data_IF_018276285632
#
_entry.id   IF_018276285632
#
_cell.length_a   1.000
_cell.length_b   1.000
_cell.length_c   1.000
_cell.angle_alpha   90.00
_cell.angle_beta   90.00
_cell.angle_gamma   90.00
#
_symmetry.space_group_name_H-M   'P 1'
#
loop_
_entity.id
_entity.type
_entity.pdbx_description
1 polymer ?
#
# COMPACT_ATOMS: atom_id res chain seq x y z
N UNK A 1 7.22 27.66 -12.92
CA UNK A 1 8.10 27.48 -12.12
C UNK A 1 7.80 27.62 -10.80
N UNK A 2 7.40 25.90 -10.32
CA UNK A 2 6.83 26.27 -9.00
C UNK A 2 8.16 25.52 -7.96
N UNK A 3 8.90 26.34 -7.12
CA UNK A 3 9.52 26.17 -5.73
C UNK A 3 9.51 25.10 -5.98
N UNK A 4 10.60 24.17 -6.21
CA UNK A 4 11.42 22.25 -5.47
C UNK A 4 11.79 23.59 -3.81
N UNK A 5 10.65 22.75 -2.81
CA UNK A 5 10.85 23.21 -1.62
C UNK A 5 11.82 21.84 -1.06
N UNK A 6 12.92 22.19 -1.15
CA UNK A 6 14.01 21.54 -0.53
C UNK A 6 13.59 21.42 1.12
N UNK A 7 13.63 19.88 1.20
CA UNK A 7 13.61 19.37 2.24
C UNK A 7 14.76 20.17 3.34
N UNK A 8 14.60 21.06 4.51
CA UNK A 8 15.73 21.57 5.09
C UNK A 8 16.12 20.32 5.99
N UNK A 9 17.71 19.78 5.24
CA UNK A 9 18.16 18.78 5.64
C UNK A 9 18.97 19.28 7.32
N UNK A 10 19.23 20.36 7.14
CA UNK A 10 19.52 21.04 9.10
C UNK A 10 18.83 20.78 10.30
N UNK A 11 17.74 20.86 9.64
CA UNK A 11 16.72 20.63 11.42
C UNK A 11 16.79 19.00 11.39
N UNK A 12 17.23 18.11 10.61
CA UNK A 12 16.64 16.44 10.47
C UNK A 12 18.42 16.47 10.95
N UNK A 13 19.38 16.94 10.77
CA UNK A 13 20.28 16.76 10.78
C UNK A 13 21.13 16.74 12.75
N UNK A 14 20.43 18.09 12.63
CA UNK A 14 20.59 18.67 14.40
C UNK A 14 19.88 17.80 15.43
N UNK A 15 18.36 17.13 14.91
CA UNK A 15 17.47 16.71 15.18
C UNK A 15 17.98 15.00 15.86
N UNK A 16 18.83 14.16 14.54
CA UNK A 16 19.26 13.17 14.95
C UNK A 16 20.93 13.16 15.92
N UNK A 17 21.42 14.37 15.50
CA UNK A 17 22.38 14.77 16.96
C UNK A 17 22.10 14.56 18.24
N UNK A 18 21.18 15.23 18.61
CA UNK A 18 20.45 15.25 19.86
C UNK A 18 19.80 14.61 20.44
N UNK A 19 19.18 13.77 19.47
CA UNK A 19 18.89 12.21 19.55
C UNK A 19 19.72 11.15 20.20
N UNK A 20 20.81 11.16 19.67
CA UNK A 20 22.09 10.18 20.02
C UNK A 20 22.66 10.67 21.18
N UNK A 21 22.65 11.46 21.29
CA UNK A 21 23.28 12.40 22.58
C UNK A 21 22.36 12.09 23.94
N UNK A 22 21.15 12.47 23.65
CA UNK A 22 19.78 11.43 24.81
C UNK A 22 19.62 10.31 24.82
N UNK A 23 20.08 9.60 24.21
CA UNK A 23 19.99 7.88 23.86
C UNK A 23 21.33 7.86 24.71
N UNK A 24 22.69 8.24 24.44
CA UNK A 24 23.63 7.88 25.12
C UNK A 24 23.76 8.42 26.31
N UNK A 25 23.48 9.63 27.06
CA UNK A 25 23.03 10.06 28.39
C UNK A 25 22.16 9.18 29.15
N UNK A 26 20.71 8.71 28.47
CA UNK A 26 20.05 8.08 29.07
C UNK A 26 20.77 6.75 29.20
N UNK A 27 21.37 5.80 28.53
CA UNK A 27 22.17 4.22 28.49
C UNK A 27 23.38 4.75 29.54
N UNK A 28 24.08 5.46 29.97
CA UNK A 28 25.30 5.82 30.79
C UNK A 28 24.63 6.20 32.13
N UNK A 29 23.29 7.08 32.22
CA UNK A 29 22.43 6.78 33.95
C UNK A 29 21.77 5.46 33.99
N UNK A 30 21.19 4.27 33.27
CA UNK A 30 20.60 3.45 33.08
C UNK A 30 21.92 2.47 33.97
N UNK A 31 23.07 2.49 33.23
CA UNK A 31 23.91 1.72 33.89
C UNK A 31 24.65 2.13 35.35
N UNK A 32 24.34 3.34 35.47
CA UNK A 32 25.44 4.20 37.01
C UNK A 32 24.76 3.72 37.86
N UNK A 33 25.78 4.08 39.09
CA UNK A 33 24.98 3.74 40.78
C UNK A 33 23.97 4.42 41.47
N UNK A 34 23.73 6.01 40.15
CA UNK A 34 22.55 6.65 40.24
C UNK A 34 21.41 6.15 40.17
N UNK A 35 21.03 5.52 39.27
CA UNK A 35 20.61 4.41 38.62
C UNK A 35 20.05 3.30 40.19
N UNK A 36 20.68 3.01 40.38
CA UNK A 36 20.97 1.89 41.69
C UNK A 36 20.64 2.63 42.88
N UNK A 37 20.91 3.79 43.28
CA UNK A 37 20.81 4.68 44.56
C UNK A 37 18.75 4.69 44.29
N UNK A 38 18.00 5.45 43.38
CA UNK A 38 16.95 5.41 43.40
C UNK A 38 16.08 4.75 41.91
N UNK A 39 15.61 3.33 41.66
CA UNK A 39 15.64 3.18 40.63
C UNK A 39 14.10 3.10 40.21
N UNK A 40 13.31 3.46 40.83
CA UNK A 40 11.88 3.83 40.47
C UNK A 40 11.83 4.51 39.89
N UNK A 41 12.69 6.58 40.51
CA UNK A 41 13.09 7.68 39.99
C UNK A 41 13.78 7.87 38.69
N UNK A 42 14.74 7.29 38.52
CA UNK A 42 15.50 6.76 37.02
C UNK A 42 14.69 6.43 36.21
N UNK A 43 14.13 5.33 36.62
CA UNK A 43 13.44 4.56 35.66
C UNK A 43 12.25 5.77 35.05
N UNK A 44 11.26 6.41 35.83
CA UNK A 44 10.36 7.55 35.06
C UNK A 44 11.07 8.33 34.54
N UNK A 45 12.70 9.30 34.96
CA UNK A 45 13.06 10.04 34.28
C UNK A 45 13.60 10.27 33.32
N UNK A 46 14.37 8.47 32.69
CA UNK A 46 14.63 7.91 31.62
C UNK A 46 13.27 7.98 30.54
N UNK A 47 12.30 7.20 31.16
CA UNK A 47 10.89 6.64 30.36
C UNK A 47 10.33 8.06 30.31
N UNK A 48 10.18 9.38 30.67
CA UNK A 48 9.82 10.66 30.66
C UNK A 48 10.24 10.85 29.39
N UNK A 49 12.12 11.06 29.38
CA UNK A 49 12.83 11.75 29.01
C UNK A 49 12.71 11.09 26.70
N UNK A 50 12.74 9.54 27.10
CA UNK A 50 12.60 9.17 25.78
C UNK A 50 11.03 9.53 25.46
N UNK A 51 10.13 8.85 25.80
CA UNK A 51 8.60 9.03 25.63
C UNK A 51 8.13 10.52 25.50
N UNK A 52 8.58 11.74 26.00
CA UNK A 52 8.40 12.87 25.74
C UNK A 52 8.96 13.69 25.02
N UNK A 53 10.26 13.87 25.59
CA UNK A 53 11.22 15.24 25.33
C UNK A 53 11.50 14.41 23.56
N UNK A 54 12.13 13.89 23.65
CA UNK A 54 12.23 13.01 22.21
C UNK A 54 11.00 13.38 21.21
N UNK A 55 9.87 13.16 21.08
CA UNK A 55 8.89 13.53 20.36
C UNK A 55 9.12 14.79 20.41
N UNK A 56 8.91 15.95 21.44
CA UNK A 56 8.31 16.94 21.51
C UNK A 56 9.97 17.79 20.84
N UNK A 57 10.99 17.62 20.97
CA UNK A 57 12.21 17.49 20.12
C UNK A 57 12.01 17.40 18.32
N UNK A 58 11.49 16.63 17.88
CA UNK A 58 10.77 16.14 17.06
C UNK A 58 9.96 17.03 16.39
N UNK A 59 9.08 17.02 17.05
CA UNK A 59 7.90 18.04 16.69
C UNK A 59 8.28 20.13 16.37
N UNK A 60 9.13 20.05 17.29
CA UNK A 60 9.85 21.45 17.32
C UNK A 60 11.09 21.81 16.73
N UNK A 61 12.02 20.74 16.48
CA UNK A 61 13.24 20.64 15.41
C UNK A 61 12.42 20.61 13.83
N UNK A 62 12.03 19.41 13.62
CA UNK A 62 11.41 19.16 12.17
C UNK A 62 9.76 19.33 11.95
N UNK A 63 9.01 18.87 12.40
CA UNK A 63 7.55 19.38 12.28
C UNK A 63 6.98 20.78 11.70
N UNK A 64 7.32 21.53 12.97
CA UNK A 64 7.01 23.18 13.27
C UNK A 64 7.66 23.28 11.61
N UNK A 65 9.17 23.08 11.38
CA UNK A 65 10.33 24.18 10.61
C UNK A 65 9.45 23.18 9.00
N UNK A 66 8.93 22.34 8.94
CA UNK A 66 8.89 21.64 7.65
C UNK A 66 7.09 21.27 7.44
N UNK A 67 7.09 20.78 6.30
CA UNK A 67 5.62 20.48 5.56
C UNK A 67 5.09 19.44 6.34
N UNK A 68 5.49 18.66 7.17
CA UNK A 68 5.06 17.27 7.82
C UNK A 68 4.06 17.40 8.79
N UNK A 69 2.60 16.90 8.91
CA UNK A 69 1.70 16.92 9.79
C UNK A 69 1.96 16.44 11.05
N UNK A 70 1.10 17.24 11.90
CA UNK A 70 1.63 16.88 13.67
C UNK A 70 1.44 15.11 13.82
N UNK A 71 0.69 14.20 13.04
CA UNK A 71 0.56 12.39 12.96
C UNK A 71 1.75 12.78 12.85
N UNK A 72 2.79 12.73 12.01
CA UNK A 72 4.41 12.14 12.05
C UNK A 72 5.32 12.03 13.41
N UNK A 73 4.65 12.55 14.32
CA UNK A 73 5.09 12.10 15.65
C UNK A 73 4.52 11.24 16.42
N UNK A 74 4.02 10.08 16.03
CA UNK A 74 3.44 8.88 16.60
C UNK A 74 4.03 7.68 16.60
N UNK A 75 4.89 7.84 15.08
CA UNK A 75 6.15 6.62 14.72
C UNK A 75 7.31 7.37 15.44
N UNK A 76 7.70 8.22 15.75
CA UNK A 76 8.93 8.89 16.48
C UNK A 76 8.68 8.44 18.06
N UNK A 77 7.17 8.89 18.20
CA UNK A 77 6.84 8.46 20.17
C UNK A 77 6.97 6.64 19.67
N UNK A 78 6.81 5.97 19.11
CA UNK A 78 6.39 4.70 18.72
C UNK A 78 7.83 3.61 18.66
N UNK A 79 8.95 4.80 18.21
CA UNK A 79 10.46 4.18 18.06
C UNK A 79 11.08 4.60 19.37
N UNK A 80 10.66 5.71 20.64
CA UNK A 80 11.02 6.00 21.36
C UNK A 80 10.64 4.91 22.26
N UNK A 81 9.14 4.63 22.80
CA UNK A 81 8.99 3.30 23.66
C UNK A 81 9.80 2.25 23.43
N UNK A 82 9.83 2.09 22.07
CA UNK A 82 10.97 0.43 22.18
C UNK A 82 12.33 0.96 22.60
N UNK A 83 12.87 2.36 22.18
CA UNK A 83 14.38 2.56 22.68
C UNK A 83 14.03 2.56 23.74
N UNK A 84 13.05 2.99 24.95
CA UNK A 84 13.28 2.84 26.18
C UNK A 84 13.09 1.38 26.65
N UNK A 85 12.63 0.36 26.36
CA UNK A 85 12.46 -0.52 26.54
C UNK A 85 14.10 -1.72 26.35
N UNK A 86 14.93 -1.11 25.52
CA UNK A 86 16.39 -1.61 25.77
C UNK A 86 16.77 -0.85 26.08
N UNK A 87 16.52 0.39 26.81
CA UNK A 87 18.07 0.88 27.56
C UNK A 87 17.25 0.74 29.15
N UNK A 88 16.42 0.34 29.11
CA UNK A 88 15.49 0.05 30.80
C UNK A 88 15.73 -1.31 31.03
N UNK A 89 16.45 -1.82 32.39
CA UNK A 89 16.23 -3.06 32.85
C UNK A 89 14.94 -3.53 32.77
N UNK A 90 14.36 -5.12 33.00
CA UNK A 90 13.06 -5.48 32.66
C UNK A 90 12.25 -5.12 34.35
N UNK A 91 13.06 -5.40 35.18
CA UNK A 91 12.48 -5.02 36.27
C UNK A 91 12.09 -3.61 36.82
N UNK A 92 12.48 -2.79 35.62
CA UNK A 92 12.35 -1.29 35.97
C UNK A 92 11.24 -0.75 35.30
N UNK A 93 10.83 -1.66 34.07
CA UNK A 93 9.62 -1.24 33.34
C UNK A 93 8.35 -0.90 33.40
N UNK A 94 7.92 -0.87 34.44
CA UNK A 94 6.54 -0.19 34.82
C UNK A 94 6.13 0.56 34.09
N UNK A 95 6.70 1.76 34.11
CA UNK A 95 5.92 3.26 33.46
C UNK A 95 5.79 3.03 32.26
N UNK A 96 6.69 2.34 31.43
CA UNK A 96 6.75 1.89 29.84
C UNK A 96 5.41 1.09 30.00
N UNK A 97 4.94 -0.14 30.62
CA UNK A 97 4.22 -0.76 30.53
C UNK A 97 2.69 -0.13 30.60
N UNK A 98 2.56 0.80 31.43
CA UNK A 98 1.67 1.45 31.78
C UNK A 98 1.60 2.36 30.37
N UNK A 99 2.26 3.10 29.52
CA UNK A 99 2.46 3.38 28.65
C UNK A 99 2.04 2.74 27.39
N UNK A 100 2.59 1.84 27.28
CA UNK A 100 2.30 0.94 26.09
C UNK A 100 0.56 0.01 26.10
N UNK A 101 0.18 -0.27 27.19
CA UNK A 101 -1.24 -0.22 27.84
C UNK A 101 -2.30 0.39 27.04
N UNK A 102 -1.81 2.10 27.14
CA UNK A 102 -2.36 3.13 26.78
C UNK A 102 -2.31 3.60 25.48
N UNK A 103 -0.94 3.42 25.01
CA UNK A 103 -0.72 3.53 23.52
C UNK A 103 -1.55 2.67 22.52
N UNK A 104 -1.86 1.08 22.76
CA UNK A 104 -2.12 0.54 22.14
C UNK A 104 -3.71 0.83 21.50
N UNK A 105 -4.82 1.20 22.55
CA UNK A 105 -5.92 1.57 21.87
C UNK A 105 -5.61 2.51 21.58
N UNK A 106 -4.89 3.76 21.70
CA UNK A 106 -5.18 5.26 21.15
C UNK A 106 -4.53 5.41 19.77
N UNK A 107 -3.66 4.32 19.30
CA UNK A 107 -3.31 3.91 17.92
C UNK A 107 -4.56 3.25 17.04
N UNK A 108 -4.94 2.21 17.92
CA UNK A 108 -6.06 1.73 16.86
C UNK A 108 -7.35 3.08 16.46
N UNK A 109 -7.48 3.32 17.78
CA UNK A 109 -8.26 5.00 17.70
C UNK A 109 -7.44 6.10 16.46
N UNK A 110 -6.20 6.21 16.44
CA UNK A 110 -5.94 6.92 15.40
C UNK A 110 -6.08 6.57 13.64
N UNK A 111 -5.74 4.86 13.84
CA UNK A 111 -5.78 4.22 12.74
C UNK A 111 -6.96 3.81 12.06
N UNK A 112 -7.65 3.88 12.84
CA UNK A 112 -9.44 3.80 12.50
C UNK A 112 -9.68 5.53 12.16
N UNK A 113 -9.32 6.30 12.60
CA UNK A 113 -9.76 7.83 12.51
C UNK A 113 -9.01 8.09 10.85
N UNK A 114 -8.24 7.82 10.85
CA UNK A 114 -7.70 8.22 9.41
C UNK A 114 -7.64 7.33 8.69
N UNK A 115 -8.14 5.75 8.59
CA UNK A 115 -8.92 5.09 7.91
C UNK A 115 -10.09 5.84 7.36
N UNK A 116 -10.88 6.02 8.41
CA UNK A 116 -12.24 6.85 8.04
C UNK A 116 -12.49 8.20 7.24
N UNK A 117 -11.30 8.47 7.55
CA UNK A 117 -10.86 9.79 6.87
C UNK A 117 -10.57 10.02 5.55
N UNK A 118 -9.83 8.92 5.04
CA UNK A 118 -9.37 8.03 4.30
C UNK A 118 -10.58 7.79 3.46
N UNK A 119 -11.32 7.06 3.67
CA UNK A 119 -12.53 6.54 2.72
C UNK A 119 -13.59 7.67 2.65
N UNK A 120 -13.97 9.03 3.74
CA UNK A 120 -14.67 9.80 3.47
C UNK A 120 -13.90 11.07 2.41
N UNK A 121 -12.30 11.48 2.46
CA UNK A 121 -11.45 11.83 1.16
C UNK A 121 -12.02 11.14 -0.04
N UNK A 122 -11.73 9.88 -0.28
CA UNK A 122 -11.90 8.98 -1.22
C UNK A 122 -13.34 8.91 -1.82
N UNK A 123 -14.38 8.75 -0.94
CA UNK A 123 -15.55 8.98 -1.64
C UNK A 123 -16.09 10.89 -2.16
N UNK A 124 -15.75 11.33 -1.74
CA UNK A 124 -15.73 12.80 -1.98
C UNK A 124 -15.10 13.35 -3.08
N UNK A 125 -13.86 13.14 -3.56
CA UNK A 125 -12.77 12.83 -4.45
C UNK A 125 -13.83 11.81 -5.51
N UNK A 126 -14.72 11.06 -5.46
CA UNK A 126 -14.86 10.45 -6.70
C UNK A 126 -16.48 10.94 -6.91
N UNK A 127 -17.46 11.67 -5.90
CA UNK A 127 -18.08 12.38 -6.21
C UNK A 127 -17.98 13.62 -6.72
N UNK A 128 -16.69 14.68 -6.81
CA UNK A 128 -16.46 15.61 -7.52
C UNK A 128 -15.93 15.33 -8.38
N UNK A 129 -16.32 14.26 -9.25
CA UNK A 129 -15.52 13.93 -10.54
C UNK A 129 -16.10 14.90 -11.37
N UNK A 130 -15.49 15.53 -12.51
CA UNK A 130 -15.84 16.24 -13.51
C UNK A 130 -16.06 15.48 -14.33
N UNK A 131 -16.74 15.75 -15.36
CA UNK A 131 -17.08 15.04 -16.56
C UNK A 131 -15.87 15.34 -17.40
N UNK A 132 -15.27 14.01 -17.91
CA UNK A 132 -14.35 13.79 -18.29
C UNK A 132 -12.37 14.22 -18.13
N UNK A 133 -12.74 14.10 -16.87
CA UNK A 133 -11.66 13.91 -16.18
C UNK A 133 -11.25 12.76 -16.36
N UNK A 134 -9.81 12.04 -16.98
CA UNK A 134 -9.83 11.28 -16.89
C UNK A 134 -9.41 9.99 -15.84
N UNK A 135 -9.68 8.64 -15.53
CA UNK A 135 -9.76 8.01 -14.67
C UNK A 135 -8.46 7.71 -13.92
N UNK A 136 -8.21 8.79 -13.13
CA UNK A 136 -6.85 8.42 -11.99
C UNK A 136 -7.88 7.58 -11.25
N UNK A 137 -7.99 6.56 -10.91
CA UNK A 137 -7.83 5.87 -9.97
C UNK A 137 -7.60 6.50 -8.36
N UNK A 138 -7.87 5.71 -6.80
CA UNK A 138 -7.51 6.06 -5.63
C UNK A 138 -5.74 5.90 -5.19
N UNK A 139 -5.55 4.97 -6.10
CA UNK A 139 -4.14 4.67 -6.15
C UNK A 139 -3.11 5.30 -6.57
N UNK A 140 -3.76 5.73 -7.93
CA UNK A 140 -2.74 6.58 -9.10
C UNK A 140 -2.61 7.62 -8.37
N UNK A 141 -3.79 8.36 -7.84
CA UNK A 141 -3.68 9.57 -7.09
C UNK A 141 -2.67 9.60 -5.50
N UNK A 142 -2.89 8.43 -4.87
CA UNK A 142 -2.58 8.35 -3.47
C UNK A 142 -0.93 8.18 -3.73
N UNK A 143 -0.29 7.66 -4.99
CA UNK A 143 0.83 7.45 -5.33
C UNK A 143 1.56 8.72 -5.76
N UNK A 144 0.71 9.76 -6.87
CA UNK A 144 0.86 10.56 -7.54
C UNK A 144 1.17 11.94 -6.24
N UNK A 145 0.40 11.89 -5.04
CA UNK A 145 0.26 12.83 -4.06
C UNK A 145 1.63 12.18 -3.05
N UNK A 146 1.95 11.34 -3.09
CA UNK A 146 3.31 10.87 -2.07
C UNK A 146 4.60 10.81 -2.63
N UNK A 147 4.66 10.45 -4.61
CA UNK A 147 5.43 10.96 -5.22
C UNK A 147 6.13 12.50 -4.95
N UNK A 148 4.91 13.31 -4.96
CA UNK A 148 5.30 14.80 -4.53
C UNK A 148 6.15 15.33 -2.69
N UNK A 149 5.08 14.52 -1.90
CA UNK A 149 5.42 14.63 -0.67
C UNK A 149 6.50 13.68 0.08
N UNK A 150 7.02 13.02 -0.34
CA UNK A 150 8.38 12.27 -0.20
C UNK A 150 9.62 12.55 -1.04
N UNK A 151 10.74 12.51 -0.55
CA UNK A 151 12.23 12.64 -1.18
C UNK A 151 12.11 11.13 -1.88
N UNK A 152 12.05 10.32 -1.68
CA UNK A 152 12.77 8.87 -1.78
C UNK A 152 11.59 8.22 -2.76
N UNK A 153 11.21 8.11 -4.45
CA UNK A 153 10.26 8.26 -5.38
C UNK A 153 9.85 6.69 -4.54
N UNK A 154 11.05 5.37 -4.36
CA UNK A 154 10.70 3.98 -3.60
C UNK A 154 10.08 4.03 -2.92
N UNK A 155 10.29 4.91 -1.79
CA UNK A 155 9.36 4.77 -0.69
C UNK A 155 8.02 5.45 -0.50
N UNK A 156 7.79 6.40 -1.41
CA UNK A 156 6.40 7.13 -1.76
C UNK A 156 5.34 5.82 -2.17
N UNK A 157 6.48 4.89 -3.34
CA UNK A 157 5.60 3.94 -3.75
C UNK A 157 5.11 2.92 -2.89
N UNK A 158 5.90 2.29 -2.05
CA UNK A 158 6.07 1.37 -1.32
C UNK A 158 4.72 2.02 -0.26
N UNK A 159 5.30 3.02 0.32
CA UNK A 159 3.88 3.25 1.34
C UNK A 159 2.84 3.69 0.18
N UNK A 160 2.21 4.06 -0.50
CA UNK A 160 1.06 4.35 -1.32
C UNK A 160 0.65 2.97 -1.86
N UNK A 161 1.52 1.64 -2.13
CA UNK A 161 0.81 0.36 -1.98
C UNK A 161 0.44 -0.30 -1.12
N UNK A 162 1.09 -0.17 0.08
CA UNK A 162 0.68 -0.65 1.96
C UNK A 162 -0.89 0.15 2.27
N UNK A 163 -0.96 1.61 1.44
CA UNK A 163 -2.02 2.08 2.56
C UNK A 163 -3.30 2.17 1.61
N UNK A 164 -2.65 1.37 0.16
CA UNK A 164 -3.95 0.68 -0.67
C UNK A 164 -4.64 -0.42 -0.11
N UNK A 165 -3.57 -1.29 0.04
CA UNK A 165 -4.13 -2.52 0.61
C UNK A 165 -4.92 -2.48 1.87
N UNK A 166 -4.51 -1.86 2.32
CA UNK A 166 -5.08 -1.53 3.89
C UNK A 166 -6.72 -0.97 3.74
N UNK A 167 -6.36 0.05 3.13
CA UNK A 167 -7.58 0.93 2.82
C UNK A 167 -8.63 -0.23 1.99
N UNK A 168 -8.23 -0.95 0.96
CA UNK A 168 -9.23 -1.64 0.13
C UNK A 168 -9.30 -2.83 1.40
N UNK A 169 -8.62 -3.70 2.29
CA UNK A 169 -8.84 -4.56 2.85
C UNK A 169 -9.90 -4.61 4.59
N UNK A 170 -9.84 -3.40 4.40
CA UNK A 170 -10.70 -2.52 5.72
C UNK A 170 -11.65 -1.94 5.59
N UNK A 171 -11.07 -1.01 4.55
CA UNK A 171 -12.21 -0.08 4.63
C UNK A 171 -13.30 0.51 3.75
N UNK A 172 -13.19 -0.37 2.15
CA UNK A 172 -13.93 0.23 0.68
C UNK A 172 -15.21 -1.33 0.80
N UNK A 173 -15.45 -2.24 2.03
CA UNK A 173 -16.29 -3.06 1.30
C UNK A 173 -17.53 -2.51 0.87
N UNK A 174 -18.04 -0.82 1.68
CA UNK A 174 -19.11 -0.87 0.90
C UNK A 174 -19.05 -0.03 -0.20
N UNK A 175 -17.86 0.42 -1.19
CA UNK A 175 -17.40 0.87 -2.15
C UNK A 175 -17.88 0.18 -3.14
N UNK A 176 -18.33 0.95 -4.34
CA UNK A 176 -18.99 0.62 -5.79
C UNK A 176 -17.16 1.01 -6.31
N UNK A 177 -17.54 -0.47 -7.56
CA UNK A 177 -16.31 -0.26 -9.06
C UNK A 177 -15.46 1.20 -8.99
N UNK A 178 -15.51 1.88 -9.40
CA UNK A 178 -14.37 2.92 -9.84
C UNK A 178 -14.78 2.77 -11.15
N UNK A 179 -15.51 3.38 -11.51
CA UNK A 179 -16.02 3.70 -12.99
C UNK A 179 -16.16 5.73 -13.29
N UNK A 180 -15.50 5.91 -13.86
CA UNK A 180 -15.68 7.02 -14.69
C UNK A 180 -17.08 7.01 -15.69
N UNK A 181 -17.49 8.83 -15.96
CA UNK A 181 -18.53 9.01 -16.72
C UNK A 181 -18.19 8.40 -18.24
N UNK A 182 -18.98 8.02 -19.09
CA UNK A 182 -18.55 7.65 -20.71
C UNK A 182 -17.99 6.26 -20.32
N UNK A 183 -17.17 5.83 -19.32
CA UNK A 183 -16.44 4.88 -19.54
C UNK A 183 -17.51 3.36 -18.93
N UNK A 184 -17.06 2.29 -19.73
CA UNK A 184 -17.71 0.78 -19.63
C UNK A 184 -16.46 0.17 -18.97
N UNK A 185 -17.32 -0.71 -17.86
CA UNK A 185 -16.68 -1.53 -16.77
C UNK A 185 -16.52 -2.73 -17.16
N UNK A 186 -15.37 -3.66 -17.54
CA UNK A 186 -15.51 -5.43 -17.42
C UNK A 186 -14.99 -6.00 -16.30
N UNK A 187 -15.37 -6.77 -16.28
CA UNK A 187 -15.20 -7.79 -14.74
C UNK A 187 -14.46 -8.73 -15.26
N UNK A 188 -13.19 -9.12 -14.11
CA UNK A 188 -12.32 -9.96 -14.88
C UNK A 188 -12.20 -11.45 -13.78
N UNK A 189 -13.00 -11.29 -12.52
CA UNK A 189 -12.66 -12.18 -11.69
C UNK A 189 -13.72 -12.85 -11.52
N UNK A 190 -15.09 -12.79 -11.63
CA UNK A 190 -16.47 -13.29 -11.07
C UNK A 190 -16.60 -14.78 -12.01
N UNK A 191 -16.20 -14.94 -12.83
CA UNK A 191 -16.71 -16.42 -13.94
C UNK A 191 -14.92 -17.27 -14.00
N UNK A 192 -13.82 -17.24 -13.34
CA UNK A 192 -12.79 -17.55 -13.45
C UNK A 192 -12.35 -18.40 -12.19
N UNK A 193 -13.02 -18.54 -11.25
CA UNK A 193 -12.96 -19.39 -10.25
C UNK A 193 -11.90 -18.74 -9.14
N UNK A 194 -11.49 -17.23 -9.39
CA UNK A 194 -10.52 -16.88 -8.81
C UNK A 194 -11.04 -16.23 -7.26
N UNK A 195 -12.60 -15.99 -7.06
CA UNK A 195 -13.19 -16.34 -5.36
C UNK A 195 -13.26 -17.34 -4.76
N UNK A 196 -13.57 -18.62 -5.59
CA UNK A 196 -13.05 -19.95 -4.67
C UNK A 196 -11.63 -20.11 -4.67
N UNK A 197 -10.42 -20.16 -5.46
CA UNK A 197 -9.41 -19.93 -4.68
C UNK A 197 -8.85 -19.17 -3.73
N UNK A 198 -9.49 -17.74 -3.54
CA UNK A 198 -9.26 -17.28 -2.30
C UNK A 198 -9.62 -17.31 -1.62
N UNK A 199 -11.07 -17.93 -1.46
CA UNK A 199 -11.61 -18.41 0.19
C UNK A 199 -10.56 -19.16 0.63
N UNK A 200 -10.31 -20.09 -0.34
CA UNK A 200 -9.40 -21.80 -0.22
C UNK A 200 -7.66 -21.09 0.56
N UNK A 201 -7.52 -20.19 -0.16
CA UNK A 201 -6.14 -19.79 0.65
C UNK A 201 -6.13 -19.02 1.17
N UNK A 202 -7.10 -18.73 1.59
CA UNK A 202 -7.56 -17.64 2.98
C UNK A 202 -8.15 -18.37 4.00
N UNK A 203 -8.62 -19.77 3.75
CA UNK A 203 -9.06 -20.57 4.78
C UNK A 203 -7.81 -21.21 5.26
N UNK A 204 -7.22 -22.00 4.53
CA UNK A 204 -5.65 -22.50 4.46
C UNK A 204 -4.76 -21.73 5.48
N UNK A 205 -4.28 -20.46 5.07
CA UNK A 205 -3.24 -19.51 5.55
C UNK A 205 -3.97 -19.00 6.95
N UNK A 206 -5.35 -19.59 7.58
CA UNK A 206 -6.07 -19.13 9.08
C UNK A 206 -5.72 -20.26 9.58
N UNK A 207 -5.56 -21.65 9.50
CA UNK A 207 -5.53 -22.76 10.17
C UNK A 207 -4.10 -22.51 9.88
N UNK A 208 -3.07 -22.44 8.83
CA UNK A 208 -1.68 -22.42 8.71
C UNK A 208 -1.38 -21.57 10.20
N UNK A 209 -2.00 -20.56 9.96
CA UNK A 209 -1.49 -19.61 11.38
C UNK A 209 -2.14 -19.83 12.50
N UNK A 210 -2.73 -20.84 12.89
CA UNK A 210 -3.47 -20.98 14.23
C UNK A 210 -2.11 -22.60 14.64
N UNK A 211 -2.25 -23.84 13.25
CA UNK A 211 -0.87 -24.41 13.97
C UNK A 211 0.66 -24.05 13.58
N UNK A 212 1.50 -23.74 13.28
CA UNK A 212 2.39 -22.73 13.17
C UNK A 212 2.51 -21.99 14.82
N UNK A 213 1.20 -21.34 15.14
CA UNK A 213 1.81 -20.16 16.14
C UNK A 213 1.67 -20.89 17.55
N UNK A 214 1.11 -22.25 17.65
CA UNK A 214 1.39 -23.38 18.72
C UNK A 214 2.41 -24.12 18.94
N UNK A 215 2.92 -24.58 17.33
CA UNK A 215 3.93 -25.01 17.26
C UNK A 215 5.37 -24.33 17.53
N UNK A 216 5.56 -23.11 16.90
CA UNK A 216 6.42 -22.42 17.56
C UNK A 216 6.49 -21.88 18.79
N UNK A 217 5.28 -21.62 19.66
CA UNK A 217 4.81 -21.15 20.55
C UNK A 217 5.39 -22.37 21.77
N UNK A 218 5.70 -23.43 21.34
CA UNK A 218 6.22 -24.09 22.23
C UNK A 218 8.25 -24.13 22.19
N UNK A 219 9.08 -23.65 21.12
CA UNK A 219 10.21 -23.18 21.21
C UNK A 219 10.37 -21.90 21.63
N UNK A 220 9.26 -20.95 21.12
CA UNK A 220 9.87 -19.20 21.29
C UNK A 220 8.74 -19.02 21.32
N UNK A 221 7.90 -18.36 22.56
CA UNK A 221 6.82 -17.54 22.60
C UNK A 221 7.12 -16.18 21.46
N UNK A 222 7.93 -15.72 21.61
CA UNK A 222 8.40 -14.40 21.09
C UNK A 222 8.39 -14.47 19.67
N UNK A 223 8.75 -15.54 18.83
CA UNK A 223 8.72 -16.18 17.40
C UNK A 223 7.50 -16.51 17.49
N UNK A 224 6.94 -16.91 18.59
CA UNK A 224 5.51 -17.37 17.65
C UNK A 224 4.56 -16.62 17.48
N UNK A 225 4.50 -15.42 18.69
CA UNK A 225 4.06 -13.60 18.08
C UNK A 225 4.21 -13.07 16.81
N UNK A 226 5.64 -13.04 16.76
CA UNK A 226 5.98 -12.91 15.40
C UNK A 226 5.44 -13.26 13.99
N UNK A 227 5.74 -14.21 14.03
CA UNK A 227 4.92 -15.39 13.11
C UNK A 227 3.14 -14.90 12.72
N UNK A 228 2.62 -15.10 13.91
CA UNK A 228 1.08 -14.97 13.83
C UNK A 228 0.78 -13.37 13.34
N UNK A 229 1.38 -12.23 13.57
CA UNK A 229 1.36 -11.13 13.18
C UNK A 229 2.01 -11.11 11.72
N UNK A 230 3.27 -11.58 11.54
CA UNK A 230 3.02 -11.70 9.85
C UNK A 230 2.17 -12.54 9.18
N UNK A 231 1.28 -13.67 9.59
CA UNK A 231 0.31 -14.47 9.26
C UNK A 231 -0.91 -13.55 9.05
N UNK A 232 -1.53 -13.14 10.39
CA UNK A 232 -2.35 -12.00 10.04
C UNK A 232 -2.01 -10.71 9.19
N UNK A 233 -1.32 -10.43 9.34
CA UNK A 233 -0.51 -9.29 7.88
C UNK A 233 -1.21 -9.99 6.48
N UNK A 234 -0.67 -11.07 6.51
CA UNK A 234 -1.00 -11.69 5.19
C UNK A 234 -2.34 -12.17 4.58
N UNK A 235 -3.22 -12.12 5.98
CA UNK A 235 -4.70 -12.53 5.53
C UNK A 235 -4.76 -10.82 4.87
N UNK A 236 -5.04 -10.34 6.16
CA UNK A 236 -5.37 -8.65 5.64
C UNK A 236 -4.99 -8.40 4.17
N UNK A 237 -3.67 -8.66 3.74
CA UNK A 237 -3.32 -8.33 2.45
C UNK A 237 -4.01 -9.18 1.20
N UNK A 238 -4.16 -10.65 1.46
CA UNK A 238 -5.09 -11.12 0.70
C UNK A 238 -6.08 -10.49 0.42
N UNK A 239 -7.20 -10.36 1.97
CA UNK A 239 -8.45 -9.31 1.34
C UNK A 239 -8.32 -7.95 0.93
N UNK A 240 -7.32 -7.36 1.12
CA UNK A 240 -7.21 -6.39 0.66
C UNK A 240 -6.88 -6.31 -0.97
N UNK A 241 -6.15 -7.71 -1.69
CA UNK A 241 -6.16 -7.65 -2.71
C UNK A 241 -7.05 -8.19 -3.60
N UNK A 242 -7.77 -9.04 -2.96
CA UNK A 242 -9.52 -9.39 -3.52
C UNK A 242 -10.40 -8.20 -3.76
N UNK A 243 -10.55 -7.73 -2.92
CA UNK A 243 -11.36 -6.19 -2.95
C UNK A 243 -10.73 -5.22 -3.58
N UNK A 244 -9.35 -5.27 -4.13
CA UNK A 244 -9.11 -4.45 -5.27
C UNK A 244 -9.12 -4.85 -6.71
N UNK A 245 -9.50 -6.36 -6.84
CA UNK A 245 -9.62 -6.81 -8.13
C UNK A 245 -10.97 -6.53 -8.06
N UNK A 246 -11.74 -6.67 -7.14
CA UNK A 246 -13.56 -6.07 -6.95
C UNK A 246 -13.83 -4.94 -7.66
N UNK A 247 -12.97 -3.77 -7.00
CA UNK A 247 -13.61 -2.84 -7.41
C UNK A 247 -12.47 -1.85 -8.07
N UNK A 248 -11.28 -2.33 -9.27
CA UNK A 248 -10.70 -1.92 -10.42
C UNK A 248 -10.90 -2.51 -11.49
N UNK A 249 -12.20 -2.24 -12.21
CA UNK A 249 -12.40 -3.56 -13.21
C UNK A 249 -11.34 -2.44 -14.49
N UNK A 250 -11.13 -3.66 -15.40
CA UNK A 250 -11.22 -3.18 -16.67
C UNK A 250 -11.83 -2.03 -17.54
N UNK A 251 -11.13 -0.83 -17.94
CA UNK A 251 -12.15 0.58 -18.39
C UNK A 251 -11.87 0.56 -19.76
N UNK A 252 -13.30 0.67 -20.41
CA UNK A 252 -12.62 1.18 -21.92
C UNK A 252 -13.58 2.80 -21.71
N UNK A 253 -12.99 3.54 -21.93
CA UNK A 253 -13.28 4.52 -22.32
C UNK A 253 -13.43 4.81 -23.71
N UNK A 254 -13.56 6.09 -24.28
CA UNK A 254 -13.69 6.39 -25.86
C UNK A 254 -12.41 6.68 -26.59
N UNK A 255 -11.00 6.67 -25.96
CA UNK A 255 -9.93 6.97 -26.76
C UNK A 255 -8.75 5.89 -26.01
N UNK A 256 -9.09 5.41 -24.99
CA UNK A 256 -8.28 4.71 -23.98
C UNK A 256 -8.74 3.06 -22.80
N UNK A 257 -7.96 2.21 -23.36
CA UNK A 257 -8.09 1.10 -22.36
C UNK A 257 -7.52 1.25 -21.56
N UNK A 258 -7.88 1.09 -19.95
CA UNK A 258 -7.60 0.71 -19.03
C UNK A 258 -7.44 -0.33 -18.54
N UNK A 259 -6.21 -1.16 -18.75
CA UNK A 259 -6.33 -2.50 -17.83
C UNK A 259 -5.47 -1.98 -16.25
N UNK A 260 -6.71 -2.81 -16.12
CA UNK A 260 -5.96 -2.84 -13.99
C UNK A 260 -6.25 -4.10 -13.56
N UNK A 261 -4.97 -4.84 -12.84
CA UNK A 261 -5.25 -6.36 -12.03
C UNK A 261 -4.80 -5.85 -11.07
N UNK A 262 -6.00 -5.67 -10.47
CA UNK A 262 -5.73 -5.41 -8.71
C UNK A 262 -5.00 -4.16 -7.80
N UNK A 263 -3.64 -5.16 -7.56
CA UNK A 263 -3.02 -3.87 -7.34
C UNK A 263 -1.47 -4.28 -8.39
N UNK A 264 -1.79 -5.20 -8.93
CA UNK A 264 -0.55 -5.69 -9.56
C UNK A 264 -0.03 -5.40 -10.96
N UNK A 265 -0.92 -4.63 -11.57
CA UNK A 265 -0.76 -4.35 -12.93
C UNK A 265 -1.37 -3.16 -13.34
N UNK A 266 -1.02 -1.78 -13.57
CA UNK A 266 -1.85 -0.54 -13.96
C UNK A 266 -1.29 -0.28 -15.38
N UNK A 267 -2.08 -0.05 -16.48
CA UNK A 267 -1.73 0.54 -17.12
C UNK A 267 -2.96 1.00 -18.15
N UNK A 268 -2.81 2.68 -19.26
CA UNK A 268 -3.55 2.98 -20.15
C UNK A 268 -3.21 3.17 -21.42
N UNK A 269 -3.91 2.52 -22.36
CA UNK A 269 -3.50 1.57 -23.48
C UNK A 269 -4.35 3.18 -24.49
N UNK A 270 -3.59 3.75 -25.21
CA UNK A 270 -4.79 4.52 -26.04
C UNK A 270 -4.85 3.67 -27.50
N UNK A 271 -6.41 4.02 -27.66
CA UNK A 271 -6.81 2.87 -28.26
C UNK A 271 -5.94 3.41 -30.14
N UNK A 272 -5.77 4.88 -30.21
CA UNK A 272 -4.79 4.71 -31.47
C UNK A 272 -3.12 3.60 -31.15
N UNK A 273 -2.83 3.62 -30.35
CA UNK A 273 -1.78 2.86 -30.16
C UNK A 273 -1.50 0.95 -30.52
N UNK A 274 -2.90 0.79 -30.71
CA UNK A 274 -3.50 -0.30 -30.72
C UNK A 274 -2.99 -1.03 -32.06
N UNK A 275 -2.44 -1.99 -32.58
CA UNK A 275 -2.08 -2.38 -33.47
C UNK A 275 -2.89 -3.30 -34.44
N UNK A 276 -3.40 -4.71 -33.05
CA UNK A 276 -4.20 -5.98 -33.39
C UNK A 276 -4.40 -6.27 -32.00
N UNK A 277 -5.57 -6.55 -32.33
CA UNK A 277 -6.29 -7.53 -30.85
C UNK A 277 -6.96 -8.80 -31.45
N UNK A 278 -6.36 -9.52 -31.10
CA UNK A 278 -6.64 -11.45 -31.48
C UNK A 278 -6.98 -11.83 -30.40
N UNK A 279 -7.63 -12.97 -31.01
CA UNK A 279 -8.33 -13.70 -30.18
C UNK A 279 -6.98 -14.93 -29.61
N UNK A 280 -6.93 -15.15 -28.39
CA UNK A 280 -6.59 -16.25 -28.27
C UNK A 280 -7.10 -18.01 -28.66
N UNK A 281 -6.36 -18.32 -29.69
CA UNK A 281 -6.91 -19.49 -30.53
C UNK A 281 -6.15 -20.79 -29.86
N UNK A 282 -5.01 -20.96 -29.67
CA UNK A 282 -3.76 -21.07 -28.92
C UNK A 282 -2.87 -20.34 -27.85
N UNK A 283 -3.25 -20.95 -26.71
CA UNK A 283 -2.37 -20.25 -25.70
C UNK A 283 -1.23 -19.55 -26.20
N UNK A 284 -1.10 -17.85 -26.23
CA UNK A 284 0.30 -17.41 -26.70
C UNK A 284 1.60 -18.11 -25.33
N UNK A 285 2.37 -18.09 -26.04
CA UNK A 285 4.27 -17.99 -25.61
C UNK A 285 4.03 -17.78 -24.00
N UNK A 286 5.44 -18.43 -23.62
CA UNK A 286 5.48 -18.89 -21.97
C UNK A 286 5.14 -17.63 -21.40
N UNK A 287 4.83 -17.36 -20.38
CA UNK A 287 4.98 -15.69 -19.22
C UNK A 287 5.89 -15.75 -19.71
N UNK A 288 7.17 -15.80 -19.66
CA UNK A 288 8.72 -15.32 -19.64
C UNK A 288 8.74 -14.62 -21.02
N UNK A 289 7.83 -14.69 -22.14
CA UNK A 289 7.92 -13.67 -23.28
C UNK A 289 8.71 -12.50 -22.87
N UNK A 290 9.65 -12.04 -23.48
CA UNK A 290 10.31 -10.39 -23.34
C UNK A 290 9.43 -9.23 -24.05
N UNK A 291 8.32 -8.60 -23.99
CA UNK A 291 7.53 -7.44 -23.81
C UNK A 291 6.26 -8.02 -24.09
N UNK A 292 5.91 -9.49 -23.37
CA UNK A 292 4.64 -9.41 -23.01
C UNK A 292 4.58 -9.49 -21.79
N UNK A 293 3.05 -8.79 -21.57
CA UNK A 293 2.39 -8.67 -19.93
C UNK A 293 1.47 -9.64 -20.01
N UNK A 294 0.85 -10.53 -19.10
CA UNK A 294 0.05 -11.39 -18.57
C UNK A 294 -1.08 -10.80 -17.58
N UNK A 295 -1.77 -10.01 -18.11
CA UNK A 295 -2.54 -9.34 -17.59
C UNK A 295 -3.81 -10.28 -17.46
N UNK A 296 -3.79 -11.37 -16.15
CA UNK A 296 -5.14 -12.39 -16.12
C UNK A 296 -4.72 -12.78 -14.76
N UNK A 297 -5.59 -12.75 -13.69
CA UNK A 297 -5.90 -13.17 -12.53
C UNK A 297 -5.42 -14.83 -12.31
N UNK A 298 -6.62 -15.82 -13.48
CA UNK A 298 -6.48 -17.29 -12.92
C UNK A 298 -7.02 -17.19 -14.54
N UNK A 299 -6.04 -18.50 -14.94
CA UNK A 299 -6.22 -18.88 -16.01
C UNK A 299 -5.39 -18.52 -16.99
N UNK A 300 -5.79 -18.44 -18.24
CA UNK A 300 -5.24 -17.88 -19.48
C UNK A 300 -6.05 -16.68 -20.47
N UNK A 301 -5.64 -15.93 -20.99
CA UNK A 301 -5.65 -14.34 -21.59
C UNK A 301 -6.59 -15.34 -22.78
N UNK A 302 -7.98 -14.73 -22.93
CA UNK A 302 -8.38 -14.46 -24.17
C UNK A 302 -8.83 -14.09 -24.83
N UNK A 303 -7.22 -12.69 -24.84
CA UNK A 303 -7.79 -11.42 -25.88
C UNK A 303 -5.92 -11.32 -26.05
N UNK A 304 -5.05 -11.07 -26.68
CA UNK A 304 -3.83 -10.69 -27.11
C UNK A 304 -3.87 -9.44 -28.02
N UNK A 305 -3.51 -7.71 -26.81
CA UNK A 305 -3.23 -6.76 -27.67
C UNK A 305 -2.13 -6.34 -27.69
N UNK A 306 -2.45 -6.45 -29.30
CA UNK A 306 -0.50 -5.99 -29.60
C UNK A 306 -0.81 -4.27 -29.92
N UNK A 307 0.71 -3.76 -29.04
CA UNK A 307 0.64 -2.11 -29.27
C UNK A 307 1.91 -1.85 -30.37
N UNK A 308 1.28 -0.90 -31.32
CA UNK A 308 2.15 -0.36 -32.34
C UNK A 308 3.92 0.20 -31.50
N UNK A 309 3.53 0.75 -30.49
CA UNK A 309 4.68 1.32 -29.58
C UNK A 309 5.07 0.42 -28.18
N UNK A 310 6.21 0.77 -28.16
CA UNK A 310 5.93 -0.51 -26.48
C UNK A 310 5.56 0.80 -25.63
N UNK A 311 4.73 0.38 -24.68
CA UNK A 311 4.64 0.96 -23.33
C UNK A 311 4.81 0.58 -21.76
N UNK A 312 4.97 1.14 -21.13
CA UNK A 312 5.57 1.24 -19.77
C UNK A 312 4.39 0.60 -18.89
N UNK A 313 4.45 -0.59 -17.84
CA UNK A 313 3.24 -0.92 -17.23
C UNK A 313 3.77 -0.53 -15.88
N UNK A 314 2.90 -0.17 -14.84
CA UNK A 314 3.07 0.15 -13.63
C UNK A 314 2.93 -1.31 -12.87
N UNK A 315 3.26 -1.90 -12.08
CA UNK A 315 3.46 -2.70 -10.89
C UNK A 315 3.27 -2.30 -9.53
N UNK A 316 3.32 -3.73 -8.62
CA UNK A 316 3.36 -3.71 -7.35
C UNK A 316 4.69 -2.53 -7.09
N UNK A 317 4.76 -1.93 -5.81
CA UNK A 317 5.54 -1.29 -5.08
C UNK A 317 6.63 -0.38 -6.25
N UNK A 318 5.73 0.26 -6.76
CA UNK A 318 6.87 0.86 -7.89
C UNK A 318 7.46 0.41 -9.20
N UNK A 319 7.62 -0.97 -8.96
CA UNK A 319 7.83 -1.56 -9.72
C UNK A 319 7.68 -0.95 -11.25
N UNK A 320 8.35 -1.61 -12.35
CA UNK A 320 7.30 -1.01 -13.87
C UNK A 320 8.26 -1.91 -14.69
N UNK A 321 7.49 -2.56 -15.24
CA UNK A 321 7.79 -3.35 -16.69
C UNK A 321 7.82 -2.57 -18.02
N UNK A 322 8.78 -2.37 -18.74
CA UNK A 322 9.27 -1.52 -19.39
C UNK A 322 8.90 -2.28 -20.94
N UNK A 323 9.35 -1.83 -22.12
CA UNK A 323 9.17 -2.50 -23.68
C UNK A 323 7.75 -3.50 -23.71
N UNK A 324 6.70 -3.34 -23.09
CA UNK A 324 5.74 -4.13 -22.98
C UNK A 324 5.13 -3.74 -24.62
N UNK A 325 4.82 -5.37 -25.64
CA UNK A 325 4.65 -4.77 -26.64
C UNK A 325 3.14 -5.52 -26.85
N UNK A 326 2.95 -6.75 -25.82
CA UNK A 326 1.57 -7.30 -26.14
C UNK A 326 1.29 -7.53 -24.87
N UNK A 327 0.02 -7.38 -24.31
CA UNK A 327 -0.90 -7.78 -23.45
C UNK A 327 -2.03 -8.79 -23.45
N UNK A 328 -1.86 -9.96 -22.97
CA UNK A 328 -2.65 -10.71 -22.70
C UNK A 328 -3.86 -10.50 -21.77
N UNK A 329 -5.37 -10.62 -22.02
CA UNK A 329 -6.30 -10.31 -20.85
C UNK A 329 -7.59 -10.97 -21.18
N UNK A 330 -7.87 -10.91 -20.18
CA UNK A 330 -9.56 -12.18 -20.32
C UNK A 330 -10.59 -11.14 -19.20
N UNK A 331 -11.78 -10.84 -19.44
CA UNK A 331 -12.83 -10.76 -19.12
C UNK A 331 -14.02 -11.51 -18.97
N UNK A 332 -15.05 -11.35 -17.65
CA UNK A 332 -16.21 -12.51 -17.64
C UNK A 332 -16.98 -11.94 -18.71
N UNK A 333 -17.41 -11.16 -19.53
CA UNK A 333 -18.02 -10.53 -20.79
C UNK A 333 -17.26 -10.73 -22.38
N UNK A 334 -16.91 -11.50 -22.31
CA UNK A 334 -16.01 -11.64 -23.72
C UNK A 334 -16.69 -10.98 -25.04
N UNK A 335 -18.34 -11.85 -24.96
CA UNK A 335 -18.87 -11.06 -26.18
C UNK A 335 -18.96 -9.21 -26.22
N UNK A 336 -19.11 -8.48 -24.96
CA UNK A 336 -19.76 -7.63 -24.77
C UNK A 336 -18.52 -6.99 -25.32
N UNK A 337 -17.85 -7.32 -24.70
CA UNK A 337 -15.95 -6.44 -24.70
C UNK A 337 -15.56 -6.36 -26.10
N UNK A 338 -15.85 -7.61 -26.84
CA UNK A 338 -15.28 -7.91 -28.20
C UNK A 338 -15.72 -7.07 -29.33
N UNK A 339 -17.31 -6.66 -28.58
CA UNK A 339 -18.41 -6.02 -30.11
C UNK A 339 -17.67 -4.35 -29.61
N UNK A 340 -17.88 -3.85 -28.06
CA UNK A 340 -17.53 -2.29 -27.99
C UNK A 340 -16.48 -2.22 -28.14
N UNK A 341 -15.68 -2.47 -28.38
CA UNK A 341 -14.18 -2.37 -28.74
C UNK A 341 -14.03 -2.67 -29.84
N UNK A 342 -14.40 -3.42 -30.85
CA UNK A 342 -14.29 -3.13 -32.64
C UNK A 342 -14.88 -2.16 -32.48
N UNK A 343 -16.55 -1.62 -31.83
CA UNK A 343 -16.88 -0.48 -32.41
C UNK A 343 -16.12 0.97 -31.75
N UNK A 344 -15.19 1.01 -31.11
CA UNK A 344 -13.96 2.20 -30.75
C UNK A 344 -13.10 2.20 -31.73
N UNK A 345 -12.45 1.20 -32.03
CA UNK A 345 -11.75 0.98 -33.21
C UNK A 345 -12.34 1.21 -34.42
N UNK A 346 -12.98 0.69 -34.75
CA UNK A 346 -13.86 1.25 -36.07
C UNK A 346 -13.77 2.69 -36.02
N UNK A 347 -14.26 3.52 -34.88
CA UNK A 347 -14.48 5.02 -34.90
C UNK A 347 -13.41 5.38 -35.08
N UNK A 348 -12.36 4.88 -34.66
CA UNK A 348 -10.71 5.27 -35.05
C UNK A 348 -9.92 4.93 -36.20
N UNK A 349 -10.92 4.41 -36.99
CA UNK A 349 -10.20 3.99 -37.87
C UNK A 349 -9.58 2.69 -38.45
N UNK A 350 -9.63 1.67 -37.40
CA UNK A 350 -9.01 0.64 -37.19
C UNK A 350 -9.70 -0.66 -37.03
N UNK A 351 -9.89 -1.60 -37.68
CA UNK A 351 -10.24 -2.96 -38.00
C UNK A 351 -10.02 -4.00 -37.10
N UNK A 352 -10.85 -4.66 -35.93
CA UNK A 352 -10.47 -5.90 -35.77
C UNK A 352 -9.71 -7.23 -36.28
N UNK A 353 -8.74 -7.51 -37.18
CA UNK A 353 -7.91 -8.30 -37.84
C UNK A 353 -7.89 -9.72 -37.28
#
# INVERSE_FOLDING_TARGET
MIATRRFPTLPVASFGMLLLAIYTTMLLISGSHLFAGNPDLGAFAITFDLTVTVPVLFYLLVVRNTVLHWITIAPVFLLSLLGASLVLPPENQRYLNLLEHLVVPAELLLFGFLGVKAVRDVRRARAQRLPGSGSHDFVERLQATLRQALPAKFAADVVAHEVAFLYYALFSWRDKPDVGEGEIAFSYHQKNGYGGILVAITLVAAVEMVVVHLLVASWSPTAAWILFAVSVYGIVWLLGYAQAIRLRPILLSSKVLHVRIGLLWSVQIPLASIASVRPVKMLPQARSTPGYLHAVTVGNPQWVIELGEPVEVHGLYGYTKKNVQQIGIAVDDRARFGAELERRLTFAGRGLS
#
